data_IF_734372456943
#
_entry.id   IF_734372456943
#
_cell.length_a   1.000
_cell.length_b   1.000
_cell.length_c   1.000
_cell.angle_alpha   90.00
_cell.angle_beta   90.00
_cell.angle_gamma   90.00
#
_symmetry.space_group_name_H-M   'P 1'
#
loop_
_entity.id
_entity.type
_entity.pdbx_description
1 polymer ?
#
# COMPACT_ATOMS: atom_id res chain seq x y z
N UNK A 1 -6.53 -21.29 -4.95
CA UNK A 1 -5.88 -20.50 -4.59
C UNK A 1 -5.54 -19.15 -5.78
N UNK A 2 -5.58 -19.55 -7.07
CA UNK A 2 -5.67 -18.86 -7.91
C UNK A 2 -6.65 -17.44 -8.35
N UNK A 3 -7.68 -17.64 -7.84
CA UNK A 3 -8.41 -15.86 -7.92
C UNK A 3 -8.03 -15.21 -7.03
N UNK A 4 -7.75 -15.46 -5.91
CA UNK A 4 -6.89 -14.56 -5.01
C UNK A 4 -5.96 -14.11 -5.02
N UNK A 5 -4.96 -14.89 -6.06
CA UNK A 5 -3.67 -14.06 -6.58
C UNK A 5 -3.86 -13.25 -7.85
N UNK A 6 -4.78 -13.62 -8.28
CA UNK A 6 -5.47 -12.88 -9.35
C UNK A 6 -5.86 -11.57 -9.06
N UNK A 7 -6.97 -11.47 -8.57
CA UNK A 7 -7.53 -10.62 -7.59
C UNK A 7 -6.46 -9.08 -7.20
N UNK A 8 -5.72 -9.83 -6.44
CA UNK A 8 -4.18 -8.91 -5.91
C UNK A 8 -3.80 -8.39 -7.09
N UNK A 9 -3.11 -9.06 -8.18
CA UNK A 9 -2.58 -8.50 -9.44
C UNK A 9 -3.40 -7.96 -9.94
N UNK A 10 -4.41 -7.64 -10.25
CA UNK A 10 -5.60 -7.00 -10.87
C UNK A 10 -5.27 -5.84 -10.34
N UNK A 11 -5.63 -5.45 -8.46
CA UNK A 11 -5.94 -4.61 -7.96
C UNK A 11 -4.78 -3.76 -7.66
N UNK A 12 -3.58 -4.44 -7.91
CA UNK A 12 -2.12 -4.07 -7.82
C UNK A 12 -1.72 -3.05 -8.97
N UNK A 13 -2.38 -3.58 -9.93
CA UNK A 13 -2.29 -3.20 -11.49
C UNK A 13 -2.81 -1.65 -12.05
N UNK A 14 -4.18 -1.98 -11.20
CA UNK A 14 -4.96 -0.68 -11.44
C UNK A 14 -5.09 0.66 -10.25
N UNK A 15 -4.31 0.28 -9.58
CA UNK A 15 -3.45 1.26 -8.33
C UNK A 15 -2.40 1.79 -9.43
N UNK A 16 -1.31 0.71 -9.78
CA UNK A 16 -0.30 1.22 -10.52
C UNK A 16 -0.39 2.05 -11.58
N UNK A 17 -1.08 1.73 -12.19
CA UNK A 17 -1.61 2.46 -13.05
C UNK A 17 -2.39 3.67 -12.98
N UNK A 18 -3.42 4.12 -12.01
CA UNK A 18 -3.84 5.24 -11.67
C UNK A 18 -2.73 6.44 -10.70
N UNK A 19 -1.77 5.86 -10.28
CA UNK A 19 -0.68 6.30 -9.53
C UNK A 19 0.36 6.64 -10.87
N UNK A 20 0.60 6.25 -11.58
CA UNK A 20 1.35 6.74 -13.08
C UNK A 20 0.77 7.81 -13.39
N UNK A 21 -0.52 7.76 -14.04
CA UNK A 21 -1.50 8.84 -14.84
C UNK A 21 -1.48 10.06 -13.11
N UNK A 22 -1.87 10.14 -11.93
CA UNK A 22 -1.16 11.13 -11.33
C UNK A 22 -0.15 11.61 -10.82
N UNK A 23 0.95 10.90 -11.17
CA UNK A 23 2.20 11.38 -10.99
C UNK A 23 2.87 12.16 -12.52
N UNK A 24 2.32 11.76 -13.69
CA UNK A 24 2.72 12.45 -14.93
C UNK A 24 1.58 13.97 -14.74
N UNK A 25 0.86 13.69 -14.42
CA UNK A 25 -0.04 15.13 -14.17
C UNK A 25 0.07 15.90 -12.91
N UNK A 26 1.30 15.79 -12.34
CA UNK A 26 1.89 16.64 -10.96
C UNK A 26 3.23 16.94 -11.04
N UNK A 27 3.39 18.25 -11.24
CA UNK A 27 4.38 18.96 -11.14
C UNK A 27 5.31 18.55 -9.83
N UNK A 28 6.14 17.41 -9.72
CA UNK A 28 6.60 17.04 -8.96
C UNK A 28 8.23 15.92 -8.92
N UNK A 29 9.15 15.72 -7.82
CA UNK A 29 9.57 14.39 -8.08
C UNK A 29 9.41 12.94 -7.54
N UNK A 30 8.57 12.68 -8.23
CA UNK A 30 7.73 11.24 -7.68
C UNK A 30 8.63 10.64 -8.61
N UNK A 31 8.60 8.83 -7.45
CA UNK A 31 8.96 7.70 -8.19
C UNK A 31 8.24 6.78 -7.62
N UNK A 32 7.48 6.10 -8.31
CA UNK A 32 6.72 4.45 -8.34
C UNK A 32 7.75 3.56 -8.25
N UNK A 33 7.67 2.76 -7.53
CA UNK A 33 8.45 1.70 -7.53
C UNK A 33 7.32 0.07 -7.21
N UNK A 34 7.23 -0.58 -7.78
CA UNK A 34 6.38 -1.90 -7.64
C UNK A 34 6.88 -3.23 -7.76
N UNK A 35 6.51 -4.16 -6.53
CA UNK A 35 7.53 -5.45 -6.25
C UNK A 35 8.44 -5.24 -6.77
N UNK A 36 9.11 -3.92 -6.03
CA UNK A 36 10.85 -4.12 -6.26
C UNK A 36 11.02 -4.42 -4.72
N UNK A 37 12.86 -4.45 -4.89
CA UNK A 37 13.66 -4.08 -3.45
C UNK A 37 13.79 -2.88 -3.17
N UNK A 38 13.91 -2.22 -1.41
CA UNK A 38 13.95 -1.13 -1.00
C UNK A 38 15.35 -0.97 -2.00
N UNK A 39 15.86 -0.03 -2.09
CA UNK A 39 16.88 0.88 -2.86
C UNK A 39 18.06 0.46 -1.64
N UNK A 40 19.40 0.48 -1.70
CA UNK A 40 20.28 0.12 -0.86
C UNK A 40 20.14 -0.83 0.63
N UNK A 41 19.07 -1.29 0.81
CA UNK A 41 18.97 -2.05 1.80
C UNK A 41 19.40 -3.44 1.55
N UNK A 42 20.66 -3.81 2.63
CA UNK A 42 21.19 -5.43 2.65
C UNK A 42 20.43 -6.22 3.21
N UNK A 43 20.40 -7.21 2.64
CA UNK A 43 19.87 -8.24 3.23
C UNK A 43 18.79 -8.98 2.42
N UNK A 44 17.53 -10.14 3.35
CA UNK A 44 16.75 -10.49 2.51
C UNK A 44 16.20 -9.79 1.77
N UNK A 45 15.71 -9.97 0.18
CA UNK A 45 14.79 -8.87 -0.92
C UNK A 45 13.24 -9.03 -0.11
N UNK A 46 12.76 -7.93 0.79
CA UNK A 46 12.09 -7.60 0.89
C UNK A 46 11.45 -6.68 -0.23
N UNK A 47 10.22 -7.10 -0.97
CA UNK A 47 9.64 -6.64 -2.18
C UNK A 47 8.24 -6.33 -1.16
N UNK A 48 8.36 -4.62 -1.14
CA UNK A 48 6.52 -4.21 -0.83
C UNK A 48 6.11 -4.00 -2.52
N UNK A 49 4.82 -4.59 -2.46
CA UNK A 49 4.03 -3.91 -3.23
C UNK A 49 4.02 -3.27 -4.23
N UNK A 50 3.87 -1.87 -3.32
CA UNK A 50 4.05 -0.40 -3.48
C UNK A 50 5.19 -0.14 -2.76
N UNK A 51 6.02 0.84 -3.78
CA UNK A 51 7.00 1.96 -2.82
C UNK A 51 6.55 3.54 -3.54
N UNK A 52 6.30 4.69 -2.98
CA UNK A 52 6.26 5.60 -3.20
C UNK A 52 7.09 6.86 -2.93
N UNK A 53 8.37 7.53 -3.66
CA UNK A 53 9.11 7.95 -3.15
C UNK A 53 8.60 9.44 -3.57
N UNK A 54 8.28 10.44 -2.37
CA UNK A 54 7.94 11.72 -2.78
C UNK A 54 9.65 12.68 -2.35
N UNK A 55 10.02 12.71 -3.27
CA UNK A 55 11.57 13.16 -3.22
C UNK A 55 11.73 15.25 -2.87
N UNK A 56 10.50 15.78 -2.93
CA UNK A 56 10.10 17.31 -2.60
C UNK A 56 9.84 17.09 -0.94
N UNK A 57 9.23 16.43 -0.44
CA UNK A 57 8.67 16.06 0.80
C UNK A 57 9.51 15.18 1.36
N UNK A 58 10.93 14.30 0.89
CA UNK A 58 11.26 13.30 1.53
C UNK A 58 10.83 12.34 2.03
N UNK A 59 9.80 12.32 1.91
CA UNK A 59 8.60 11.07 2.27
C UNK A 59 8.43 9.65 1.17
N UNK A 60 8.35 8.70 2.23
CA UNK A 60 8.02 7.20 1.24
C UNK A 60 7.01 6.73 1.75
N UNK A 61 6.18 6.24 1.05
CA UNK A 61 5.13 5.32 1.36
C UNK A 61 5.33 3.97 1.14
N UNK A 62 5.36 2.98 2.12
CA UNK A 62 5.55 2.09 1.68
C UNK A 62 4.51 1.31 2.18
N UNK A 63 4.14 0.57 1.40
CA UNK A 63 2.32 -0.28 1.05
C UNK A 63 2.18 -1.56 0.37
N UNK A 64 2.37 -2.93 1.65
CA UNK A 64 1.36 -4.03 1.12
C UNK A 64 -0.16 -3.97 0.48
N UNK A 65 -0.52 -5.04 -0.26
CA UNK A 65 -1.84 -5.22 -0.79
C UNK A 65 -2.13 -6.64 0.06
N UNK A 66 -3.42 -6.48 1.05
CA UNK A 66 -3.63 -7.76 1.43
C UNK A 66 -5.51 -8.51 0.87
N UNK A 67 -5.32 -9.20 0.52
CA UNK A 67 -6.50 -9.89 0.38
C UNK A 67 -7.59 -10.86 1.24
N UNK A 68 -7.94 -10.04 1.02
CA UNK A 68 -9.24 -11.27 2.72
C UNK A 68 -9.86 -11.43 1.98
N UNK A 69 -10.27 -12.84 2.73
CA UNK A 69 -11.75 -13.55 2.50
C UNK A 69 -12.79 -12.92 3.08
N UNK A 70 -13.55 -12.50 2.17
CA UNK A 70 -15.37 -12.24 2.72
C UNK A 70 -15.71 -13.18 3.44
N UNK A 71 -14.99 -13.96 4.51
CA UNK A 71 -16.22 -14.65 5.41
C UNK A 71 -16.53 -13.61 6.11
N UNK A 72 -18.12 -13.21 6.28
CA UNK A 72 -18.70 -12.29 7.25
C UNK A 72 -18.83 -13.36 8.60
N UNK A 73 -17.91 -13.30 9.28
CA UNK A 73 -18.12 -13.47 10.70
C UNK A 73 -18.56 -12.55 11.36
N UNK A 74 -20.04 -12.36 11.73
CA UNK A 74 -20.62 -11.75 12.83
C UNK A 74 -20.05 -11.62 14.00
N UNK A 75 -19.07 -11.94 14.57
CA UNK A 75 -18.47 -11.11 15.88
C UNK A 75 -17.35 -10.88 15.96
N UNK A 76 -17.14 -9.60 16.55
CA UNK A 76 -16.80 -8.33 16.89
C UNK A 76 -16.06 -7.67 16.29
N UNK A 77 -16.67 -6.41 16.20
CA UNK A 77 -16.08 -4.96 15.52
C UNK A 77 -14.97 -4.70 16.16
N UNK A 78 -13.97 -4.33 17.14
CA UNK A 78 -12.75 -4.21 17.75
C UNK A 78 -11.92 -4.64 18.15
N UNK A 79 -10.36 -4.90 17.33
CA UNK A 79 -9.30 -4.75 18.33
C UNK A 79 -8.76 -6.98 18.15
N UNK A 80 -8.43 -7.12 17.50
CA UNK A 80 -7.50 -8.34 17.45
C UNK A 80 -7.10 -9.26 16.08
N UNK A 81 -7.79 -9.41 15.02
CA UNK A 81 -6.89 -9.55 13.55
C UNK A 81 -6.32 -8.54 12.95
N UNK A 82 -7.24 -7.52 12.92
CA UNK A 82 -6.12 -5.99 12.15
C UNK A 82 -4.62 -5.40 12.97
N UNK A 83 -5.19 -5.20 14.09
CA UNK A 83 -3.83 -4.54 15.01
C UNK A 83 -3.09 -5.98 14.65
N UNK A 84 -3.56 -7.27 15.27
CA UNK A 84 -1.96 -8.28 14.83
C UNK A 84 -1.40 -8.40 13.27
N UNK A 85 -2.33 -7.96 12.32
CA UNK A 85 -1.78 -8.21 10.85
C UNK A 85 -1.04 -6.84 10.74
N UNK A 86 -1.42 -5.42 11.83
CA UNK A 86 -0.82 -4.53 11.55
C UNK A 86 0.50 -4.40 12.16
N UNK A 87 0.60 -5.35 13.13
CA UNK A 87 1.70 -5.13 14.52
C UNK A 87 2.46 -6.10 13.05
N UNK A 88 2.46 -7.30 12.43
CA UNK A 88 3.23 -8.31 12.39
C UNK A 88 3.78 -7.59 10.62
N UNK A 89 2.98 -6.87 9.93
CA UNK A 89 3.81 -5.66 8.76
C UNK A 89 4.53 -4.77 9.42
N UNK A 90 4.25 -4.51 10.54
CA UNK A 90 5.39 -3.21 10.95
C UNK A 90 7.06 -3.84 11.79
N UNK A 91 6.98 -5.84 12.08
CA UNK A 91 7.75 -6.54 12.49
C UNK A 91 8.68 -7.01 10.91
N UNK A 92 7.54 -7.05 9.92
CA UNK A 92 7.99 -7.49 8.84
C UNK A 92 8.96 -6.77 8.26
N UNK A 93 8.73 -5.14 8.47
CA UNK A 93 8.99 -4.27 7.58
C UNK A 93 9.92 -3.15 8.52
N UNK A 94 10.41 -4.09 9.77
CA UNK A 94 11.35 -3.28 10.71
C UNK A 94 12.80 -2.86 10.17
N UNK A 95 13.05 -3.67 9.35
CA UNK A 95 14.66 -2.90 8.52
C UNK A 95 14.03 -1.94 7.82
N UNK A 96 13.17 -2.15 6.77
CA UNK A 96 13.44 -1.30 5.74
C UNK A 96 12.81 0.17 6.17
N UNK A 97 12.24 0.40 7.91
CA UNK A 97 11.50 1.55 8.25
C UNK A 97 12.68 2.39 8.42
N UNK A 98 13.92 1.13 9.08
CA UNK A 98 14.81 2.02 10.17
C UNK A 98 15.89 2.49 9.05
N UNK A 99 16.22 1.75 7.65
CA UNK A 99 17.11 2.13 6.78
C UNK A 99 16.41 2.91 5.80
N UNK A 100 15.43 3.20 5.73
CA UNK A 100 15.10 4.68 5.10
C UNK A 100 14.92 5.85 5.77
N UNK A 101 14.76 5.42 7.14
CA UNK A 101 14.65 6.56 8.32
C UNK A 101 15.93 7.16 8.65
N UNK A 102 17.07 5.84 8.42
CA UNK A 102 18.71 6.35 8.55
C UNK A 102 19.04 7.39 7.24
N UNK A 103 18.37 6.97 6.22
CA UNK A 103 18.27 7.90 5.24
C UNK A 103 18.00 9.12 4.83
N UNK A 104 17.67 9.56 6.32
CA UNK A 104 16.33 11.21 6.38
C UNK A 104 15.15 10.92 5.54
N UNK A 105 14.53 10.05 5.10
CA UNK A 105 13.36 9.59 4.49
C UNK A 105 12.15 10.00 6.13
N UNK A 106 10.88 10.56 5.84
CA UNK A 106 9.92 10.26 6.77
C UNK A 106 9.26 8.95 5.95
N UNK A 107 8.49 7.93 7.03
CA UNK A 107 8.39 6.25 6.40
C UNK A 107 6.95 6.55 6.89
N UNK A 108 5.88 6.03 5.69
CA UNK A 108 4.40 6.01 5.89
C UNK A 108 4.71 4.55 5.82
N UNK A 109 4.24 3.73 6.34
CA UNK A 109 3.97 2.04 6.22
C UNK A 109 2.54 2.07 6.50
N UNK A 110 1.96 1.23 5.36
CA UNK A 110 0.44 0.86 5.16
C UNK A 110 0.04 0.11 4.57
N UNK A 111 -1.13 -0.95 4.96
CA UNK A 111 -1.52 -1.74 4.00
C UNK A 111 -2.92 -1.36 3.25
N UNK A 112 -3.25 -1.97 1.95
CA UNK A 112 -4.78 -1.73 1.51
C UNK A 112 -5.05 -3.15 1.08
N UNK A 113 -6.27 -3.19 1.70
CA UNK A 113 -6.99 -4.26 1.93
C UNK A 113 -8.28 -4.69 1.71
N UNK A 114 -8.66 -5.35 0.43
CA UNK A 114 -9.67 -5.87 -0.25
C UNK A 114 -10.21 -7.04 0.05
N UNK A 115 -11.68 -7.54 0.00
CA UNK A 115 -12.50 -8.74 0.11
C UNK A 115 -11.94 -9.21 -1.05
N UNK A 116 -12.23 -10.44 -0.97
CA UNK A 116 -12.01 -11.38 -2.01
C UNK A 116 -13.31 -11.61 -3.50
N UNK A 117 -14.05 -10.62 -2.57
CA UNK A 117 -15.57 -10.36 -3.95
C UNK A 117 -15.35 -8.76 -4.06
N UNK A 118 -14.64 -8.19 -4.54
CA UNK A 118 -14.34 -6.73 -4.46
C UNK A 118 -14.80 -5.66 -3.31
N UNK A 119 -14.31 -6.32 -1.89
CA UNK A 119 -15.06 -5.61 -1.45
C UNK A 119 -13.84 -4.45 -0.52
N UNK A 120 -13.79 -3.10 -0.64
CA UNK A 120 -12.67 -2.39 0.18
C UNK A 120 -13.01 -1.80 1.40
N UNK A 121 -11.90 -2.02 2.18
CA UNK A 121 -11.77 -1.52 3.39
C UNK A 121 -11.57 -0.41 3.52
N UNK A 122 -12.56 0.54 4.22
CA UNK A 122 -13.02 1.85 4.17
C UNK A 122 -11.94 2.44 4.67
N UNK A 123 -10.34 2.15 5.15
CA UNK A 123 -8.89 2.59 5.70
C UNK A 123 -8.45 2.84 4.58
N UNK A 124 -8.53 1.89 3.62
CA UNK A 124 -7.67 2.39 2.18
C UNK A 124 -8.00 3.80 1.26
N UNK A 125 -8.89 4.42 1.56
CA UNK A 125 -9.72 5.95 1.21
C UNK A 125 -8.36 7.09 1.27
N UNK A 126 -8.23 6.70 2.78
CA UNK A 126 -7.20 7.56 3.41
C UNK A 126 -6.29 7.35 3.47
N UNK A 127 -5.50 5.99 2.77
CA UNK A 127 -4.16 5.82 2.71
C UNK A 127 -3.53 6.20 0.99
N UNK A 128 -4.46 6.75 -0.06
CA UNK A 128 -4.73 6.89 -1.29
C UNK A 128 -4.68 8.20 -1.22
N UNK A 129 -5.12 9.10 -0.29
CA UNK A 129 -5.08 10.36 -0.26
C UNK A 129 -3.77 10.88 0.48
N UNK A 130 -3.43 10.65 1.94
CA UNK A 130 -2.41 11.11 2.82
C UNK A 130 -1.05 9.98 2.41
N UNK A 131 -0.89 9.20 1.97
CA UNK A 131 0.35 8.52 1.56
C UNK A 131 0.68 8.48 0.32
N UNK A 132 -0.55 8.21 -0.39
CA UNK A 132 -0.39 7.71 -2.33
C UNK A 132 -0.53 9.32 -2.80
N UNK A 133 -0.92 10.43 -1.89
CA UNK A 133 -0.96 11.57 -2.13
C UNK A 133 -2.56 11.78 -3.65
N UNK A 134 -3.22 10.39 -3.70
CA UNK A 134 -3.88 10.89 -4.71
C UNK A 134 -5.25 11.89 -4.36
N UNK A 135 -5.71 12.55 -5.66
CA UNK A 135 -6.77 13.15 -5.33
C UNK A 135 -8.25 12.27 -5.10
N UNK A 136 -9.07 13.01 -4.82
CA UNK A 136 -10.15 12.61 -4.36
C UNK A 136 -11.09 12.08 -5.19
N UNK A 137 -11.08 12.46 -6.57
CA UNK A 137 -11.04 11.85 -7.27
C UNK A 137 -11.15 10.29 -8.00
N UNK A 138 -9.81 10.50 -7.82
CA UNK A 138 -8.55 8.78 -8.20
C UNK A 138 -9.05 8.59 -7.03
N UNK A 139 -8.68 8.32 -5.82
CA UNK A 139 -9.45 7.46 -4.69
C UNK A 139 -10.45 7.18 -5.16
N UNK A 140 -11.31 7.60 -4.59
CA UNK A 140 -12.99 7.20 -5.41
C UNK A 140 -13.02 6.28 -5.91
N UNK A 141 -12.12 6.07 -7.40
CA UNK A 141 -12.54 5.64 -8.28
C UNK A 141 -11.46 4.04 -8.35
N UNK A 142 -10.77 3.91 -7.43
CA UNK A 142 -10.19 2.77 -7.16
C UNK A 142 -10.94 1.90 -6.64
N UNK A 143 -11.76 2.73 -5.32
CA UNK A 143 -12.82 2.24 -3.99
C UNK A 143 -14.04 1.72 -5.06
N UNK A 144 -14.27 2.42 -6.09
CA UNK A 144 -15.60 1.81 -7.21
C UNK A 144 -14.88 1.04 -8.30
N UNK A 145 -13.96 0.73 -8.70
CA UNK A 145 -13.16 -0.61 -9.68
C UNK A 145 -12.90 -1.61 -9.10
N UNK A 146 -12.39 -1.92 -7.70
CA UNK A 146 -11.56 -3.27 -7.37
C UNK A 146 -12.54 -3.55 -6.32
#
# INVERSE_FOLDING_TARGET
MDAIRSHHDDALKEIERTLHASINNRHGRTELRVNQTVPGLPGPALRPDLQLYNHDKRTVAVIDLAIAFDQQDRDDPTSSGLAKASAEEATKYASVLRHLASQGWTVHLSSLVYGSLGSVAPGNYKIYMDHLGLLKREAKRLDQQL
#
